data_IF_179636470643
#
_entry.id   IF_179636470643
#
_cell.length_a   1.000
_cell.length_b   1.000
_cell.length_c   1.000
_cell.angle_alpha   90.00
_cell.angle_beta   90.00
_cell.angle_gamma   90.00
#
_symmetry.space_group_name_H-M   'P 1'
#
loop_
_entity.id
_entity.type
_entity.pdbx_description
1 polymer ?
#
# COMPACT_ATOMS: atom_id res chain seq x y z
N UNK A 1 -16.02 0.67 -4.76
CA UNK A 1 -16.03 0.36 -4.02
C UNK A 1 -15.52 1.69 -2.45
N UNK A 2 -16.51 0.93 -1.30
CA UNK A 2 -16.04 2.20 -0.55
C UNK A 2 -14.72 2.41 0.56
N UNK A 3 -14.22 3.02 0.68
CA UNK A 3 -12.94 3.35 2.07
C UNK A 3 -12.78 2.20 2.82
N UNK A 4 -14.11 2.00 3.36
CA UNK A 4 -14.04 0.99 4.72
C UNK A 4 -13.81 -0.42 4.26
N UNK A 5 -14.09 -0.64 3.33
CA UNK A 5 -14.03 -2.16 2.41
C UNK A 5 -12.36 -2.68 2.30
N UNK A 6 -11.78 -1.49 1.73
CA UNK A 6 -10.66 -1.84 1.52
C UNK A 6 -9.72 -1.73 2.66
N UNK A 7 -9.81 -0.82 3.75
CA UNK A 7 -9.22 -0.97 4.75
C UNK A 7 -9.65 -1.85 5.79
N UNK A 8 -10.98 -2.30 5.76
CA UNK A 8 -11.51 -3.94 6.16
C UNK A 8 -10.36 -5.03 5.80
N UNK A 9 -9.79 -5.43 4.16
CA UNK A 9 -9.79 -6.29 3.60
C UNK A 9 -7.95 -5.96 4.32
N UNK A 10 -7.44 -5.03 3.90
CA UNK A 10 -6.20 -4.90 4.42
C UNK A 10 -5.83 -5.05 5.82
N UNK A 11 -6.74 -4.79 6.53
CA UNK A 11 -6.86 -5.59 8.10
C UNK A 11 -6.94 -7.00 8.19
N UNK A 12 -7.51 -7.52 7.49
CA UNK A 12 -7.98 -8.93 7.77
C UNK A 12 -6.93 -9.41 7.14
N UNK A 13 -5.79 -9.42 5.98
CA UNK A 13 -5.12 -9.74 5.09
C UNK A 13 -3.36 -9.44 5.67
N UNK A 14 -3.04 -9.77 7.15
CA UNK A 14 -2.17 -9.34 7.52
C UNK A 14 -1.12 -8.30 7.33
N UNK A 15 -1.62 -6.77 7.05
CA UNK A 15 -1.11 -6.04 6.74
C UNK A 15 -1.01 -5.54 8.19
N UNK A 16 0.08 -4.49 8.60
CA UNK A 16 0.52 -3.49 9.67
C UNK A 16 0.10 -2.72 9.49
N UNK A 17 -0.04 -1.51 10.00
CA UNK A 17 0.00 -0.07 9.64
C UNK A 17 1.54 0.52 10.26
N UNK A 18 2.39 0.96 9.04
CA UNK A 18 3.31 1.58 9.45
C UNK A 18 3.02 3.22 9.51
N UNK A 19 3.88 3.60 10.03
CA UNK A 19 4.34 5.79 10.55
C UNK A 19 5.11 6.27 9.64
N UNK A 20 4.54 7.11 8.80
CA UNK A 20 5.09 7.80 7.91
C UNK A 20 5.73 8.83 8.86
N UNK A 21 6.78 8.94 8.27
CA UNK A 21 7.92 10.07 9.47
C UNK A 21 9.12 10.33 8.62
N UNK A 22 9.51 9.99 7.55
CA UNK A 22 10.53 10.70 6.64
C UNK A 22 9.72 10.58 5.14
N UNK A 23 10.47 11.45 4.21
CA UNK A 23 9.83 12.03 2.97
C UNK A 23 9.83 11.31 1.69
N UNK A 24 9.61 10.02 2.05
CA UNK A 24 9.43 9.17 0.63
C UNK A 24 8.11 9.06 0.21
N UNK A 25 6.94 9.15 1.43
CA UNK A 25 5.71 9.25 1.29
C UNK A 25 5.15 10.53 0.86
N UNK A 26 3.91 10.94 0.98
CA UNK A 26 3.33 12.23 1.06
C UNK A 26 2.88 12.30 2.48
N UNK A 27 3.06 13.78 3.29
CA UNK A 27 2.56 14.17 4.16
C UNK A 27 1.36 13.89 4.52
N UNK A 28 0.94 13.24 5.52
CA UNK A 28 -0.53 12.66 5.93
C UNK A 28 -0.85 11.03 5.03
N UNK A 29 0.16 10.55 4.48
CA UNK A 29 -0.20 9.12 3.54
C UNK A 29 -0.04 8.15 5.07
N UNK A 30 -1.21 7.14 4.50
CA UNK A 30 -1.23 6.00 5.55
C UNK A 30 -0.82 4.71 4.62
N UNK A 31 -0.03 4.43 5.41
CA UNK A 31 1.07 3.38 5.11
C UNK A 31 0.44 1.79 5.87
N UNK A 32 0.20 1.17 5.21
CA UNK A 32 0.24 -0.54 5.94
C UNK A 32 1.05 -1.27 4.85
N UNK A 33 1.88 -2.01 5.57
CA UNK A 33 3.08 -2.98 5.19
C UNK A 33 2.76 -4.76 5.22
N UNK A 34 2.73 -5.88 4.25
CA UNK A 34 3.03 -6.83 4.23
C UNK A 34 4.38 -7.34 3.86
N UNK A 35 5.01 -8.07 4.45
CA UNK A 35 6.54 -8.46 4.09
C UNK A 35 5.63 -9.89 3.10
N UNK A 36 6.31 -10.18 2.11
CA UNK A 36 5.69 -11.21 1.30
C UNK A 36 7.36 -12.16 0.27
N UNK A 37 8.40 -11.59 0.91
CA UNK A 37 9.48 -12.31 0.94
C UNK A 37 10.54 -11.70 1.91
N UNK A 38 11.76 -11.94 2.13
CA UNK A 38 12.49 -11.40 3.06
C UNK A 38 13.03 -9.84 2.51
N UNK A 39 12.65 -9.04 3.41
CA UNK A 39 13.02 -7.69 3.28
C UNK A 39 12.17 -7.28 1.41
N UNK A 40 10.80 -7.76 1.06
CA UNK A 40 10.36 -7.08 -0.04
C UNK A 40 8.95 -7.23 0.52
N UNK A 41 8.18 -6.15 0.64
CA UNK A 41 7.04 -5.73 1.22
C UNK A 41 6.10 -5.64 0.43
N UNK A 42 4.91 -5.91 0.19
CA UNK A 42 3.71 -5.39 -0.64
C UNK A 42 3.34 -4.33 0.33
N UNK A 43 2.79 -2.74 -0.30
CA UNK A 43 2.50 -1.71 0.32
C UNK A 43 1.25 -1.36 0.04
N UNK A 44 0.51 -0.76 0.63
CA UNK A 44 -0.58 0.26 0.36
C UNK A 44 -0.46 1.69 0.70
N UNK A 45 -0.47 2.69 0.31
CA UNK A 45 -0.03 3.82 0.55
C UNK A 45 -1.58 4.58 0.47
N UNK A 46 -1.71 5.27 1.17
CA UNK A 46 -3.57 6.06 0.83
C UNK A 46 -2.95 7.54 1.50
N UNK A 47 -3.19 8.19 0.39
CA UNK A 47 -3.42 9.61 0.61
C UNK A 47 -4.46 10.31 0.81
N UNK A 48 -5.17 11.15 1.78
CA UNK A 48 -5.93 11.83 1.76
C UNK A 48 -6.03 13.20 1.02
N UNK A 49 -6.72 13.31 -0.19
CA UNK A 49 -6.90 14.45 -0.63
C UNK A 49 -8.33 14.81 -0.72
N UNK A 50 -8.46 16.12 -0.82
CA UNK A 50 -9.90 16.44 -1.01
C UNK A 50 -11.00 16.48 -1.46
N UNK A 51 -11.08 15.29 -2.82
CA UNK A 51 -12.46 14.67 -3.36
C UNK A 51 -11.76 13.36 -4.00
N UNK A 52 -10.60 13.03 -3.93
CA UNK A 52 -10.45 11.68 -4.72
C UNK A 52 -9.06 11.00 -4.04
N UNK A 53 -9.77 9.85 -3.64
CA UNK A 53 -9.13 8.79 -2.80
C UNK A 53 -7.99 8.34 -3.43
N UNK A 54 -6.08 8.82 -3.72
CA UNK A 54 -5.04 8.51 -4.24
C UNK A 54 -4.55 7.17 -3.32
N UNK A 55 -4.86 5.85 -4.13
CA UNK A 55 -3.90 4.61 -3.16
C UNK A 55 -2.91 4.24 -3.95
N UNK A 56 -2.33 4.14 -3.58
CA UNK A 56 -0.89 3.31 -4.52
C UNK A 56 -0.94 1.87 -3.56
N UNK A 57 -0.65 1.05 -4.76
CA UNK A 57 0.02 -0.75 -4.29
C UNK A 57 1.38 -0.44 -5.01
N UNK A 58 2.53 -0.99 -4.15
CA UNK A 58 3.98 -0.79 -4.40
C UNK A 58 4.27 -2.13 -4.28
N UNK A 59 5.43 -2.79 -4.79
CA UNK A 59 6.44 -3.78 -4.14
C UNK A 59 7.23 -3.34 -4.15
N UNK A 60 8.05 -3.22 -2.97
CA UNK A 60 9.36 -2.84 -2.65
C UNK A 60 10.24 -3.13 -1.92
N UNK A 61 11.45 -3.42 -1.99
CA UNK A 61 12.59 -3.89 -1.31
C UNK A 61 13.06 -2.61 -0.44
N UNK A 62 13.32 -2.92 1.08
CA UNK A 62 13.35 -2.56 2.27
C UNK A 62 14.72 -2.87 3.08
N UNK A 63 15.11 -2.17 3.75
CA UNK A 63 16.54 -2.84 4.80
C UNK A 63 15.61 -3.48 5.77
N UNK A 64 14.18 -3.29 6.17
CA UNK A 64 13.84 -3.96 7.32
C UNK A 64 12.11 -3.33 7.16
N UNK A 65 11.05 -3.94 7.99
CA UNK A 65 9.90 -3.16 7.98
C UNK A 65 9.97 -1.91 9.11
N UNK A 66 10.86 -1.75 10.03
CA UNK A 66 10.98 -0.84 10.56
C UNK A 66 11.78 0.93 9.63
N UNK A 67 12.25 0.50 8.22
CA UNK A 67 12.29 1.67 7.65
C UNK A 67 10.99 1.56 6.60
N UNK A 68 10.42 1.24 6.28
CA UNK A 68 9.50 1.89 5.65
C UNK A 68 8.88 2.84 6.26
N UNK A 69 8.47 4.40 5.80
CA UNK A 69 8.18 5.43 5.81
C UNK A 69 9.20 6.26 6.67
N UNK A 70 10.15 5.81 6.73
CA UNK A 70 11.51 6.48 7.29
C UNK A 70 12.44 7.02 6.54
N UNK A 71 12.57 5.74 5.46
CA UNK A 71 13.45 6.37 4.05
C UNK A 71 13.31 5.23 2.87
N UNK A 72 13.55 5.79 2.00
CA UNK A 72 13.54 5.04 0.73
C UNK A 72 13.75 3.53 0.58
N UNK A 73 12.47 3.02 -0.04
CA UNK A 73 12.87 1.93 -0.78
C UNK A 73 14.54 1.30 -1.36
N UNK A 74 15.37 0.52 -0.64
CA UNK A 74 16.57 0.11 -1.99
C UNK A 74 15.92 -0.10 -3.32
N UNK A 75 14.59 -0.72 -3.73
CA UNK A 75 14.25 -1.21 -4.79
C UNK A 75 12.81 -0.91 -5.23
N UNK A 76 12.13 -0.71 -6.31
CA UNK A 76 10.90 -0.21 -6.26
C UNK A 76 10.71 -1.04 -7.47
N UNK A 77 9.99 -2.45 -7.16
CA UNK A 77 9.77 -3.92 -7.92
C UNK A 77 8.72 -3.66 -8.97
N UNK A 78 7.80 -2.79 -8.26
CA UNK A 78 6.07 -2.51 -8.84
C UNK A 78 5.24 -1.22 -8.19
N UNK A 79 4.70 -0.76 -8.93
CA UNK A 79 3.73 0.45 -8.48
C UNK A 79 2.67 0.83 -9.61
N UNK A 80 1.70 0.81 -8.71
CA UNK A 80 0.25 0.99 -9.00
C UNK A 80 -0.03 2.09 -8.63
N UNK A 81 -0.53 3.08 -9.08
CA UNK A 81 -1.15 4.33 -8.43
C UNK A 81 -3.15 3.83 -9.07
N UNK A 82 -3.65 3.93 -8.33
CA UNK A 82 -5.49 3.90 -8.40
C UNK A 82 -6.06 5.25 -8.05
N UNK A 83 -5.98 6.07 -9.10
CA UNK A 83 -6.81 7.66 -9.22
C UNK A 83 -8.32 7.36 -9.58
N UNK A 84 -8.70 6.30 -9.98
CA UNK A 84 -9.99 6.35 -10.73
C UNK A 84 -10.73 5.18 -10.04
N UNK A 85 -12.11 5.08 -10.14
CA UNK A 85 -12.71 4.16 -9.70
C UNK A 85 -12.90 2.70 -10.10
N UNK A 86 -12.92 2.79 -11.33
CA UNK A 86 -12.05 2.02 -12.56
C UNK A 86 -10.89 0.52 -11.99
N UNK A 87 -9.95 1.79 -11.86
CA UNK A 87 -8.46 0.92 -11.59
C UNK A 87 -8.96 0.03 -10.42
N UNK A 88 -9.40 0.72 -9.70
CA UNK A 88 -10.08 -0.23 -8.02
C UNK A 88 -10.95 -1.89 -8.92
N UNK A 89 -12.02 -2.07 -9.60
CA UNK A 89 -11.87 -3.26 -10.02
C UNK A 89 -10.77 -4.38 -10.55
N UNK A 90 -10.01 -4.07 -11.10
CA UNK A 90 -9.00 -4.89 -11.80
C UNK A 90 -7.91 -4.77 -10.64
N UNK A 91 -7.56 -3.92 -9.65
CA UNK A 91 -7.29 -4.32 -8.40
C UNK A 91 -8.23 -5.52 -7.43
N UNK A 92 -9.12 -5.47 -7.26
CA UNK A 92 -10.22 -6.59 -6.48
C UNK A 92 -9.69 -7.63 -7.39
N UNK A 93 -10.00 -8.05 -8.59
CA UNK A 93 -9.84 -9.21 -9.15
C UNK A 93 -8.59 -9.83 -9.11
N UNK A 94 -7.41 -8.61 -8.68
CA UNK A 94 -6.40 -9.40 -9.09
C UNK A 94 -5.78 -9.93 -7.36
N UNK A 95 -6.54 -9.34 -5.87
CA UNK A 95 -7.07 -9.91 -5.03
C UNK A 95 -7.35 -11.22 -4.81
N UNK A 96 -8.45 -11.24 -5.31
CA UNK A 96 -9.46 -12.54 -5.33
C UNK A 96 -8.72 -13.57 -5.78
N UNK A 97 -7.95 -13.39 -6.51
CA UNK A 97 -7.42 -14.36 -7.33
C UNK A 97 -6.35 -15.03 -7.15
N UNK A 98 -5.63 -14.01 -5.66
CA UNK A 98 -4.55 -14.51 -5.24
C UNK A 98 -4.87 -15.33 -4.09
N UNK A 99 -6.58 -15.32 -3.66
CA UNK A 99 -6.96 -16.25 -2.41
C UNK A 99 -7.67 -17.68 -2.77
N UNK A 100 -7.23 -18.08 -4.06
CA UNK A 100 -7.59 -19.26 -4.74
C UNK A 100 -6.68 -20.24 -4.90
#
# INVERSE_FOLDING_TARGET
MNKQKILKTLRTEHFIKVANKGDWFEDGAVIYAREIRENIFLLFVIVKDVNIENIQALIAHFDSFQSIGRKEPIQVMFYLSIKEKEDLHYFEKYLKVANN
#
